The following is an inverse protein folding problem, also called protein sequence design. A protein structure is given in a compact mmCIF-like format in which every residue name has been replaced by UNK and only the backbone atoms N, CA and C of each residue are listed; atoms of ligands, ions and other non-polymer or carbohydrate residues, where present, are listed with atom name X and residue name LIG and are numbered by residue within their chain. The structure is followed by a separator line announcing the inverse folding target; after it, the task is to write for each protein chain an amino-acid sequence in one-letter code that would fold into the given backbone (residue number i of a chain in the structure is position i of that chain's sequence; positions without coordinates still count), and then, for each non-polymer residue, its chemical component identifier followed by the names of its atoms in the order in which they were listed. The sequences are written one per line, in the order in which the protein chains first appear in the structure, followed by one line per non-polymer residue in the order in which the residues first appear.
data_IF_624389162084
#
_entry.id   IF_624389162084
#
_cell.length_a   1.000
_cell.length_b   1.000
_cell.length_c   1.000
_cell.angle_alpha   90.00
_cell.angle_beta   90.00
_cell.angle_gamma   90.00
#
_symmetry.space_group_name_H-M   'P 1'
#
loop_
_entity.id
_entity.type
_entity.pdbx_description
1 polymer ?
#
# COMPACT_ATOMS: atom_id res chain seq x y z
N UNK A 1 -15.91 -8.89 21.88
CA UNK A 1 -15.99 -7.90 20.43
C UNK A 1 -14.37 -7.68 20.00
N UNK A 2 -14.17 -8.48 19.00
CA UNK A 2 -13.39 -8.31 18.02
C UNK A 2 -13.60 -7.27 17.01
N UNK A 3 -12.68 -6.00 17.28
CA UNK A 3 -12.54 -5.29 16.46
C UNK A 3 -12.01 -5.39 15.02
N UNK A 4 -13.23 -5.53 14.52
CA UNK A 4 -13.16 -5.55 13.16
C UNK A 4 -12.33 -4.81 12.36
N UNK A 5 -10.68 -4.76 12.68
CA UNK A 5 -10.04 -4.44 11.67
C UNK A 5 -10.32 -3.54 10.48
N UNK A 6 -10.93 -2.83 10.45
CA UNK A 6 -11.06 -2.12 8.97
C UNK A 6 -9.77 -2.77 8.05
N UNK A 7 -9.86 -3.18 6.66
CA UNK A 7 -8.60 -4.35 6.29
C UNK A 7 -7.65 -2.94 5.35
N UNK A 8 -6.71 -2.32 5.89
CA UNK A 8 -5.83 -2.01 5.83
C UNK A 8 -5.28 -2.30 4.08
N UNK A 9 -4.65 -1.29 3.33
CA UNK A 9 -4.01 -1.53 2.15
C UNK A 9 -2.98 -2.67 2.43
N UNK A 10 -2.57 -3.78 1.51
CA UNK A 10 -1.24 -4.37 2.08
C UNK A 10 -0.72 -4.60 0.38
N UNK A 11 0.44 -5.08 0.72
CA UNK A 11 1.36 -5.64 -0.53
C UNK A 11 1.11 -6.75 -0.62
N UNK A 12 0.31 -7.06 -2.05
CA UNK A 12 0.37 -8.48 -2.31
C UNK A 12 1.54 -9.49 -1.99
N UNK A 13 1.06 -10.41 -1.49
CA UNK A 13 1.66 -11.73 -0.91
C UNK A 13 2.75 -11.69 0.27
N UNK A 14 3.19 -10.36 0.81
CA UNK A 14 3.58 -9.52 1.59
C UNK A 14 3.98 -10.53 2.82
N UNK A 15 5.38 -11.07 3.07
CA UNK A 15 5.76 -11.74 4.20
C UNK A 15 6.88 -11.07 4.75
N UNK A 16 6.72 -10.93 6.21
CA UNK A 16 7.74 -9.57 6.53
C UNK A 16 8.97 -10.98 6.95
N UNK A 17 8.72 -12.12 7.46
CA UNK A 17 9.63 -13.27 7.25
C UNK A 17 10.61 -13.39 5.89
N UNK A 18 10.42 -13.37 4.88
CA UNK A 18 10.99 -13.40 3.76
C UNK A 18 12.33 -12.04 3.74
N UNK A 19 13.44 -12.43 3.44
CA UNK A 19 14.60 -11.43 3.44
C UNK A 19 13.82 -10.12 2.09
N UNK A 20 13.67 -11.34 0.49
CA UNK A 20 13.45 -9.84 -0.05
C UNK A 20 11.88 -8.95 0.02
N UNK A 21 11.17 -9.53 0.84
CA UNK A 21 10.10 -8.96 1.27
C UNK A 21 9.99 -7.53 2.59
N UNK A 22 11.19 -8.05 3.62
CA UNK A 22 11.44 -6.86 4.36
C UNK A 22 12.45 -6.27 4.14
N UNK A 23 12.77 -6.16 2.68
CA UNK A 23 13.44 -4.53 1.82
C UNK A 23 12.67 -3.69 1.80
N UNK A 24 11.46 -4.03 1.76
CA UNK A 24 10.29 -3.00 1.36
C UNK A 24 9.74 -2.17 2.94
N UNK A 25 10.40 -2.82 3.98
CA UNK A 25 9.75 -1.97 5.24
C UNK A 25 9.90 -0.80 5.00
N UNK A 26 9.26 0.64 5.75
CA UNK A 26 9.78 1.84 5.14
C UNK A 26 10.09 2.27 4.06
N UNK A 27 9.80 1.82 2.55
CA UNK A 27 10.32 2.07 1.69
C UNK A 27 9.09 3.17 1.43
N UNK A 28 10.08 3.85 0.58
CA UNK A 28 8.46 5.49 -0.04
C UNK A 28 8.40 4.70 -1.30
N UNK A 29 7.47 4.54 -1.98
CA UNK A 29 6.52 3.97 -3.29
C UNK A 29 5.54 5.09 -3.89
N UNK A 30 5.40 4.75 -5.05
CA UNK A 30 4.18 5.84 -5.72
C UNK A 30 3.45 4.75 -6.38
N UNK A 31 2.11 5.67 -6.23
CA UNK A 31 0.97 5.19 -7.27
C UNK A 31 0.68 6.27 -8.26
N UNK A 32 1.02 5.20 -9.45
CA UNK A 32 0.65 6.36 -10.84
C UNK A 32 -0.68 6.28 -11.13
N UNK A 33 -1.55 7.09 -11.51
CA UNK A 33 -2.74 7.37 -11.98
C UNK A 33 -2.69 8.51 -13.06
N UNK A 34 -2.37 7.77 -14.19
CA UNK A 34 -2.50 8.48 -15.74
C UNK A 34 -3.38 8.89 -16.21
N UNK A 35 -5.07 7.94 -15.67
CA UNK A 35 -6.16 8.51 -16.07
C UNK A 35 -6.66 9.41 -15.43
N UNK A 36 -6.26 10.21 -14.26
CA UNK A 36 -6.47 10.91 -13.13
C UNK A 36 -5.65 12.40 -13.19
N UNK A 37 -4.32 11.55 -13.89
CA UNK A 37 -3.31 12.66 -13.77
C UNK A 37 -2.83 13.16 -12.70
N UNK A 38 -2.68 11.70 -11.27
CA UNK A 38 -1.94 11.78 -10.04
C UNK A 38 -1.33 10.83 -9.86
N UNK A 39 -0.22 11.46 -8.91
CA UNK A 39 0.89 10.59 -8.18
C UNK A 39 0.80 10.48 -7.00
N UNK A 40 0.38 9.46 -6.30
CA UNK A 40 0.23 9.31 -4.81
C UNK A 40 1.67 8.38 -4.14
N UNK A 41 1.94 9.28 -3.54
CA UNK A 41 3.11 8.65 -2.65
C UNK A 41 2.62 7.69 -1.31
N UNK A 42 3.29 6.73 -1.42
CA UNK A 42 2.66 5.70 -0.27
C UNK A 42 4.33 5.16 0.61
N UNK A 43 3.64 4.58 2.07
CA UNK A 43 4.57 4.24 2.53
C UNK A 43 4.15 3.00 3.38
N UNK A 44 5.07 1.93 3.31
CA UNK A 44 5.20 0.31 3.56
C UNK A 44 5.51 0.40 5.22
N UNK A 45 4.46 -0.24 5.84
CA UNK A 45 4.88 -0.51 7.59
C UNK A 45 5.48 -1.89 7.24
N UNK A 46 6.14 -2.35 8.82
CA UNK A 46 6.57 -3.24 9.47
C UNK A 46 5.56 -4.35 8.90
N UNK A 47 4.34 -4.60 9.15
CA UNK A 47 3.25 -5.89 8.87
C UNK A 47 2.66 -5.71 7.66
N UNK A 48 3.22 -4.90 6.51
CA UNK A 48 3.00 -4.82 5.26
C UNK A 48 2.39 -3.92 4.61
N UNK A 49 1.53 -3.41 5.71
CA UNK A 49 0.63 -2.03 5.65
C UNK A 49 0.99 -1.17 4.92
N UNK A 50 0.08 -0.56 3.91
CA UNK A 50 0.28 0.51 2.74
C UNK A 50 -0.12 1.95 3.33
N UNK A 51 0.33 2.89 4.07
CA UNK A 51 -0.34 4.35 4.11
C UNK A 51 -0.06 5.13 2.72
N UNK A 52 -1.11 5.73 2.91
CA UNK A 52 -1.07 6.57 1.98
C UNK A 52 -0.87 8.11 2.15
N UNK A 53 -0.19 8.86 0.70
CA UNK A 53 0.31 10.51 1.00
C UNK A 53 1.70 11.01 1.85
N UNK A 54 1.63 12.28 1.56
CA UNK A 54 3.18 12.44 1.83
C UNK A 54 2.59 14.23 2.79
N UNK A 55 2.84 14.14 4.43
CA UNK A 55 3.34 12.76 5.00
C UNK A 55 2.46 11.63 5.07
N UNK A 56 2.80 10.56 5.34
CA UNK A 56 1.65 9.29 5.25
C UNK A 56 0.50 9.68 6.53
N UNK A 57 -0.70 8.92 5.97
CA UNK A 57 -1.51 9.22 6.32
C UNK A 57 -1.96 7.68 7.24
N UNK A 58 -2.26 7.71 8.31
CA UNK A 58 -2.39 6.46 9.15
C UNK A 58 -4.12 6.62 9.34
N UNK A 59 -4.66 7.43 8.81
CA UNK A 59 -6.19 7.25 8.36
C UNK A 59 -6.43 6.26 7.34
N UNK A 60 -7.22 5.05 7.65
CA UNK A 60 -8.03 4.06 6.77
C UNK A 60 -8.25 5.29 5.75
N UNK A 61 -7.98 5.36 4.42
CA UNK A 61 -8.44 5.80 2.83
C UNK A 61 -10.21 5.75 2.34
N UNK A 62 -10.93 6.33 2.35
CA UNK A 62 -12.40 6.28 2.00
C UNK A 62 -12.34 5.43 1.54
N UNK A 63 -13.42 4.61 1.28
CA UNK A 63 -14.03 3.28 -0.09
C UNK A 63 -14.02 3.66 -0.86
N UNK A 64 -13.94 5.14 -1.49
CA UNK A 64 -13.80 5.70 -2.73
C UNK A 64 -12.56 5.48 -3.11
N UNK A 65 -11.52 5.80 -2.63
CA UNK A 65 -9.53 5.90 -2.59
C UNK A 65 -9.22 4.33 -2.57
N UNK A 66 -10.00 3.72 -1.55
CA UNK A 66 -9.42 2.10 -1.52
C UNK A 66 -10.00 1.96 -2.84
N UNK A 67 -11.39 1.40 -3.76
CA UNK A 67 -11.45 1.47 -4.85
C UNK A 67 -10.64 1.50 -5.92
N UNK A 68 -9.90 2.76 -6.14
CA UNK A 68 -9.14 3.64 -6.99
C UNK A 68 -8.00 3.02 -6.94
N UNK A 69 -7.13 2.67 -5.77
CA UNK A 69 -5.99 2.22 -5.66
C UNK A 69 -5.59 1.04 -5.48
N UNK A 70 -7.05 0.01 -5.31
CA UNK A 70 -6.63 -1.25 -5.04
C UNK A 70 -6.50 -2.19 -6.02
N UNK A 71 -5.51 -3.33 -6.30
CA UNK A 71 -4.93 -3.63 -7.38
C UNK A 71 -4.01 -2.76 -8.32
N UNK A 72 -3.31 -1.61 -7.90
CA UNK A 72 -2.56 -0.90 -8.40
C UNK A 72 -1.18 -1.07 -8.10
N UNK A 73 -0.49 -0.99 -9.15
CA UNK A 73 1.36 -1.26 -9.12
C UNK A 73 1.53 -0.15 -7.93
N UNK A 74 2.92 -0.19 -7.01
CA UNK A 74 3.50 0.73 -6.66
C UNK A 74 4.73 0.50 -7.32
N UNK A 75 4.97 1.33 -7.31
CA UNK A 75 6.46 1.79 -7.97
C UNK A 75 7.37 2.19 -7.28
N UNK A 76 8.89 1.51 -7.31
CA UNK A 76 9.92 2.06 -5.84
C UNK A 76 11.21 2.30 -6.79
N UNK A 77 12.10 2.87 -6.36
CA UNK A 77 13.05 3.44 -6.50
C UNK A 77 14.16 2.52 -7.25
N UNK A 78 14.47 1.79 -5.98
CA UNK A 78 15.48 0.23 -5.85
C UNK A 78 15.04 -0.69 -5.82
N UNK A 79 13.69 -1.23 -5.86
CA UNK A 79 13.01 -2.33 -5.59
C UNK A 79 12.11 -2.91 -6.71
N UNK A 80 12.05 -4.01 -6.92
CA UNK A 80 10.63 -4.48 -7.87
C UNK A 80 9.52 -3.94 -7.39
N UNK A 81 8.74 -3.60 -8.27
CA UNK A 81 7.09 -2.76 -8.26
C UNK A 81 6.37 -4.33 -7.32
N UNK A 82 5.58 -3.80 -6.83
CA UNK A 82 4.61 -4.64 -5.80
C UNK A 82 3.36 -4.25 -6.20
N UNK A 83 2.01 -4.71 -6.31
CA UNK A 83 0.57 -4.69 -6.28
C UNK A 83 0.44 -4.35 -5.16
N UNK A 84 -0.59 -3.64 -4.85
CA UNK A 84 -1.21 -3.15 -3.87
C UNK A 84 -2.70 -4.51 -3.92
N UNK A 85 -2.64 -4.85 -2.69
CA UNK A 85 -3.92 -5.84 -2.25
C UNK A 85 -5.01 -5.60 -1.90
N UNK A 86 -6.09 -6.25 -2.24
CA UNK A 86 -7.44 -5.41 -2.35
C UNK A 86 -7.76 -6.40 -1.05
N UNK A 87 -8.52 -5.68 -0.10
CA UNK A 87 -9.09 -5.96 1.15
C UNK A 87 -10.57 -7.05 0.42
N UNK A 88 -10.34 -7.87 1.65
CA UNK A 88 -11.59 -8.97 1.16
C UNK A 88 -13.19 -8.22 1.78
N UNK A 89 -13.87 -8.51 0.56
CA UNK A 89 -14.91 -8.12 1.00
C UNK A 89 -15.67 -8.58 2.44
#
# INVERSE_FOLDING_TARGET
MTASAEPYLMLDDFDYYDDADYEYVDMRGVIRRPDLGIVIPVTVQYDGSVLLGDPPVDKIPSSRVRRVVCGREIQFAELPPKILACPQR
#
